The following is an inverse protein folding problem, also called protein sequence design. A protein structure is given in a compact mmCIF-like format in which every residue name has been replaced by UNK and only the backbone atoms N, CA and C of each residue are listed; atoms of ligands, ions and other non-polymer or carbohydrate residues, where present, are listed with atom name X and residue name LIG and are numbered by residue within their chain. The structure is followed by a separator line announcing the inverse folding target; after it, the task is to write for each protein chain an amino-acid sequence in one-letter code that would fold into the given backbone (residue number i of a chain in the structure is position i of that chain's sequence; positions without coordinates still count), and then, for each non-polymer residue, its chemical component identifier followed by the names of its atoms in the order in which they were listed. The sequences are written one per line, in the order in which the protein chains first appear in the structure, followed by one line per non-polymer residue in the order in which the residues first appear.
data_IF_376269922586
#
_entry.id   IF_376269922586
#
_cell.length_a   1.000
_cell.length_b   1.000
_cell.length_c   1.000
_cell.angle_alpha   90.00
_cell.angle_beta   90.00
_cell.angle_gamma   90.00
#
_symmetry.space_group_name_H-M   'P 1'
#
loop_
_entity.id
_entity.type
_entity.pdbx_description
1 polymer ?
#
# COMPACT_ATOMS: atom_id res chain seq x y z
N UNK A 1 -21.40 -7.27 1.86
CA UNK A 1 -21.19 -7.38 0.49
C UNK A 1 -20.94 -5.89 0.15
N UNK A 2 -20.10 -4.82 0.49
CA UNK A 2 -19.62 -3.87 -0.59
C UNK A 2 -19.32 -3.81 -1.99
N UNK A 3 -19.96 -3.73 -2.78
CA UNK A 3 -19.91 -3.86 -3.97
C UNK A 3 -18.98 -3.28 -4.60
N UNK A 4 -18.25 -3.31 -6.01
CA UNK A 4 -16.61 -2.55 -6.36
C UNK A 4 -17.02 -0.94 -6.42
N UNK A 5 -18.33 -0.74 -6.58
CA UNK A 5 -18.78 0.76 -6.84
C UNK A 5 -18.94 1.53 -5.52
N UNK A 6 -19.73 1.10 -4.51
CA UNK A 6 -20.07 1.59 -3.11
C UNK A 6 -18.17 1.63 -2.36
N UNK A 7 -17.22 0.48 -2.71
CA UNK A 7 -16.15 0.70 -2.38
C UNK A 7 -14.97 2.72 -2.83
N UNK A 8 -15.52 2.40 -4.23
CA UNK A 8 -15.09 3.40 -5.30
C UNK A 8 -15.48 4.53 -4.60
N UNK A 9 -16.84 4.65 -3.94
CA UNK A 9 -17.42 6.10 -3.42
C UNK A 9 -17.10 6.43 -2.33
N UNK A 10 -16.46 5.18 -1.33
CA UNK A 10 -16.00 5.13 0.02
C UNK A 10 -14.79 6.08 0.04
N UNK A 11 -13.78 5.26 -1.63
CA UNK A 11 -12.61 5.77 -1.45
C UNK A 11 -12.53 7.37 -1.82
N UNK A 12 -13.09 7.76 -2.70
CA UNK A 12 -13.47 8.77 -2.87
C UNK A 12 -13.75 9.93 -2.20
N UNK A 13 -14.72 9.58 -1.11
CA UNK A 13 -15.02 10.43 0.26
C UNK A 13 -14.37 10.29 1.23
N UNK A 14 -13.34 9.48 1.33
CA UNK A 14 -11.83 9.38 2.18
C UNK A 14 -11.18 10.42 1.43
N UNK A 15 -10.96 10.53 0.03
CA UNK A 15 -9.93 11.45 -0.64
C UNK A 15 -10.79 12.93 -0.34
N UNK A 16 -11.60 12.92 -0.08
CA UNK A 16 -12.36 14.31 -0.13
C UNK A 16 -12.20 14.85 1.85
N UNK A 17 -11.58 14.11 2.40
CA UNK A 17 -11.69 14.25 3.97
C UNK A 17 -10.19 15.59 3.89
N UNK A 18 -10.71 16.40 4.52
CA UNK A 18 -9.33 17.61 4.57
C UNK A 18 -8.26 17.01 5.81
N UNK A 19 -7.18 17.55 4.65
CA UNK A 19 -5.75 17.04 5.23
C UNK A 19 -5.58 15.57 4.29
N UNK A 20 -6.14 14.83 3.61
CA UNK A 20 -5.30 13.85 2.40
C UNK A 20 -5.14 14.39 0.95
N UNK A 21 -4.66 15.79 0.93
CA UNK A 21 -4.21 16.71 0.32
C UNK A 21 -2.77 17.24 0.68
N UNK A 22 -2.73 16.98 1.83
CA UNK A 22 -1.18 17.53 2.66
C UNK A 22 0.07 16.86 2.67
N UNK A 23 0.95 17.45 2.32
CA UNK A 23 1.87 17.06 1.74
C UNK A 23 2.75 16.42 2.79
N UNK A 24 3.25 15.13 3.21
CA UNK A 24 3.90 14.45 4.15
C UNK A 24 5.28 14.15 3.85
N UNK A 25 5.96 14.53 4.30
CA UNK A 25 7.64 14.00 4.22
C UNK A 25 7.91 12.53 5.22
N UNK A 26 7.90 12.01 4.07
CA UNK A 26 8.06 10.70 4.66
C UNK A 26 9.74 10.01 4.39
N UNK A 27 10.62 10.71 5.22
CA UNK A 27 12.24 9.97 5.22
C UNK A 27 11.79 8.31 5.85
N UNK A 28 12.71 8.16 5.06
CA UNK A 28 12.73 6.33 4.92
C UNK A 28 14.40 5.92 4.61
N UNK A 29 14.83 4.73 5.03
CA UNK A 29 16.35 4.69 4.84
C UNK A 29 16.23 2.94 4.48
N UNK A 30 15.67 2.41 3.79
CA UNK A 30 15.69 0.80 3.08
C UNK A 30 16.75 0.64 2.34
N UNK A 31 17.27 -0.94 1.95
CA UNK A 31 17.97 -1.04 1.15
C UNK A 31 17.99 -0.86 -0.32
N UNK A 32 19.06 -1.00 -1.43
CA UNK A 32 18.71 -0.87 -2.75
C UNK A 32 17.26 -1.93 -3.28
N UNK A 33 18.33 -3.23 -2.38
CA UNK A 33 17.12 -4.62 -2.82
C UNK A 33 15.40 -4.31 -2.14
N UNK A 34 15.48 -3.61 -1.11
CA UNK A 34 13.94 -3.19 -0.86
C UNK A 34 13.08 -2.09 -1.70
N UNK A 35 13.91 -1.16 -2.55
CA UNK A 35 13.86 -0.38 -3.07
C UNK A 35 13.06 -1.36 -4.52
N UNK A 36 14.03 -2.07 -5.06
CA UNK A 36 13.45 -3.17 -6.16
C UNK A 36 12.23 -3.71 -5.91
N UNK A 37 12.38 -4.02 -4.89
CA UNK A 37 10.61 -5.00 -4.52
C UNK A 37 9.56 -3.97 -4.45
N UNK A 38 10.01 -2.98 -3.91
CA UNK A 38 8.78 -1.82 -3.70
C UNK A 38 8.62 -1.56 -4.97
N UNK A 39 9.57 -1.26 -5.87
CA UNK A 39 8.94 -0.98 -7.65
C UNK A 39 8.50 -2.38 -8.07
N UNK A 40 8.52 -3.15 -7.96
CA UNK A 40 7.89 -4.03 -8.56
C UNK A 40 6.64 -4.73 -8.13
N UNK A 41 6.61 -4.38 -6.45
CA UNK A 41 5.10 -4.73 -5.76
C UNK A 41 3.70 -3.59 -6.32
N UNK A 42 4.41 -2.42 -6.32
CA UNK A 42 3.63 -1.61 -6.76
C UNK A 42 3.11 -1.20 -8.53
N UNK A 43 4.38 -1.81 -9.16
CA UNK A 43 3.84 -2.26 -10.88
C UNK A 43 3.26 -3.62 -10.91
N UNK A 44 3.22 -4.32 -10.22
CA UNK A 44 2.37 -5.15 -10.54
C UNK A 44 0.85 -5.11 -9.51
N UNK A 45 0.66 -4.85 -8.93
CA UNK A 45 -0.53 -4.11 -7.83
C UNK A 45 -1.50 -3.23 -9.09
N UNK A 46 -0.32 -1.86 -9.62
CA UNK A 46 -1.05 -1.31 -10.50
C UNK A 46 -1.63 -2.03 -11.69
N UNK A 47 -0.97 -3.17 -12.36
CA UNK A 47 -0.88 -3.01 -13.76
C UNK A 47 -0.87 -5.01 -13.39
N UNK A 48 -2.22 -5.81 -13.21
CA UNK A 48 -1.96 -7.26 -12.75
C UNK A 48 -1.44 -8.09 -14.15
N UNK A 49 -1.57 -7.65 -15.10
CA UNK A 49 -1.25 -7.77 -16.37
C UNK A 49 -0.30 -8.18 -16.79
N UNK A 50 1.22 -7.18 -15.86
CA UNK A 50 2.28 -7.16 -16.37
C UNK A 50 3.24 -8.38 -15.45
N UNK A 51 3.46 -9.44 -16.35
CA UNK A 51 3.81 -10.78 -16.04
C UNK A 51 5.38 -10.49 -15.74
N UNK A 52 6.14 -9.49 -16.30
CA UNK A 52 7.65 -8.94 -16.49
C UNK A 52 8.65 -9.36 -15.22
N UNK A 53 7.60 -8.82 -13.99
CA UNK A 53 7.85 -8.51 -12.98
C UNK A 53 7.62 -9.75 -11.59
N UNK A 54 6.65 -11.04 -12.39
CA UNK A 54 6.06 -12.14 -11.17
C UNK A 54 7.33 -13.09 -10.88
N UNK A 55 8.32 -13.08 -11.51
CA UNK A 55 9.23 -14.17 -11.01
C UNK A 55 10.20 -13.45 -10.13
N UNK A 56 10.03 -12.45 -10.16
CA UNK A 56 10.95 -11.54 -8.78
C UNK A 56 10.14 -11.54 -7.39
N UNK A 57 8.79 -11.20 -7.64
CA UNK A 57 8.22 -11.62 -6.29
C UNK A 57 7.56 -12.75 -5.95
N UNK A 58 7.22 -13.73 -7.08
CA UNK A 58 7.74 -15.22 -6.54
C UNK A 58 8.51 -15.68 -5.46
N UNK A 59 10.04 -14.96 -6.02
CA UNK A 59 11.41 -15.63 -5.64
C UNK A 59 11.75 -14.96 -3.70
N UNK A 60 10.43 -14.14 -3.44
CA UNK A 60 11.21 -13.03 -1.99
C UNK A 60 11.32 -14.03 -1.04
N UNK A 61 12.25 -13.51 -0.66
CA UNK A 61 12.23 -14.52 0.71
C UNK A 61 11.39 -13.91 1.87
N UNK A 62 10.94 -14.33 2.39
CA UNK A 62 10.13 -13.91 3.72
C UNK A 62 10.90 -13.12 4.84
N UNK A 63 11.92 -12.88 4.93
CA UNK A 63 12.24 -11.72 5.89
C UNK A 63 12.29 -10.31 4.88
N UNK A 64 11.99 -10.16 3.73
CA UNK A 64 12.09 -9.01 2.81
C UNK A 64 11.03 -8.75 2.75
N UNK A 65 9.92 -9.67 2.52
CA UNK A 65 8.21 -9.25 2.92
C UNK A 65 8.01 -8.83 3.92
N UNK A 66 8.49 -9.29 5.02
CA UNK A 66 8.18 -9.17 6.48
C UNK A 66 8.49 -7.50 6.47
N UNK A 67 9.84 -7.35 6.01
CA UNK A 67 10.74 -5.92 6.06
C UNK A 67 9.78 -4.99 4.78
N UNK A 68 9.31 -5.12 3.57
CA UNK A 68 8.20 -4.11 2.96
C UNK A 68 7.28 -4.30 3.72
N UNK A 69 6.89 -5.05 4.87
CA UNK A 69 5.28 -4.77 5.42
C UNK A 69 5.44 -3.98 6.64
N UNK A 70 6.66 -4.12 7.21
CA UNK A 70 7.04 -3.32 8.23
C UNK A 70 7.05 -1.80 7.69
N UNK A 71 7.27 -1.59 6.33
CA UNK A 71 7.69 -0.52 5.77
C UNK A 71 6.43 0.56 5.56
N UNK A 72 5.50 -0.41 5.02
CA UNK A 72 4.09 0.11 4.47
C UNK A 72 3.47 0.57 6.24
N UNK A 73 3.67 -0.32 7.02
CA UNK A 73 2.75 0.13 8.22
C UNK A 73 3.98 1.60 8.93
N UNK A 74 4.89 1.68 8.92
CA UNK A 74 5.99 3.10 8.83
C UNK A 74 5.55 3.85 8.24
N UNK A 75 5.60 3.59 6.97
CA UNK A 75 4.35 4.91 6.13
C UNK A 75 3.36 5.26 6.42
N UNK A 76 2.14 4.54 6.89
CA UNK A 76 1.05 4.89 7.12
C UNK A 76 0.95 5.56 8.87
N UNK A 77 2.19 5.34 9.81
CA UNK A 77 2.16 5.65 10.95
C UNK A 77 2.67 6.88 10.96
N UNK A 78 3.89 7.42 10.08
CA UNK A 78 4.46 8.71 9.56
C UNK A 78 3.35 9.82 8.93
N UNK A 79 2.61 9.26 7.68
CA UNK A 79 1.00 9.93 7.29
C UNK A 79 0.11 10.01 8.76
N UNK A 80 -0.02 9.56 9.84
CA UNK A 80 -0.90 9.39 10.53
C UNK A 80 -2.09 8.58 9.87
N UNK A 81 -1.87 8.08 8.92
CA UNK A 81 -3.15 7.15 8.22
C UNK A 81 -3.27 5.81 8.99
N UNK A 82 -2.67 5.18 10.04
CA UNK A 82 -2.89 3.74 10.43
C UNK A 82 -4.36 4.11 10.86
N UNK A 83 -5.16 4.34 11.47
CA UNK A 83 -6.20 4.21 11.78
C UNK A 83 -7.31 4.40 10.99
N UNK A 84 -7.01 5.11 9.60
CA UNK A 84 -7.80 4.90 8.45
C UNK A 84 -7.68 3.74 7.78
N UNK A 85 -6.34 3.40 7.61
CA UNK A 85 -6.48 1.88 6.83
C UNK A 85 -6.73 0.79 7.57
N UNK A 86 -6.51 0.68 8.73
CA UNK A 86 -7.36 -0.78 9.96
C UNK A 86 -9.14 -0.28 9.27
N UNK A 87 -9.97 1.08 9.44
CA UNK A 87 -11.18 0.92 8.91
C UNK A 87 -11.56 0.72 7.88
N UNK A 88 -10.65 1.27 6.69
CA UNK A 88 -10.38 0.51 5.02
C UNK A 88 -10.62 -1.06 4.96
N UNK A 89 -9.23 -1.72 5.84
CA UNK A 89 -9.49 -3.08 5.71
C UNK A 89 -11.31 -3.75 6.36
N UNK A 90 -11.75 -3.45 7.63
CA UNK A 90 -12.50 -3.62 8.01
C UNK A 90 -13.91 -3.67 7.31
N UNK A 91 -13.95 -2.46 6.20
CA UNK A 91 -14.77 -2.43 5.52
C UNK A 91 -15.13 -3.23 4.22
N UNK A 92 -13.52 -3.89 3.59
CA UNK A 92 -13.59 -4.41 2.32
C UNK A 92 -13.67 -6.40 3.11
N UNK A 93 -13.39 -6.67 4.79
CA UNK A 93 -13.84 -8.04 5.24
C UNK A 93 -15.64 -7.78 5.26
N UNK A 94 -16.42 -7.29 4.99
CA UNK A 94 -17.76 -7.32 5.38
C UNK A 94 -18.34 -7.67 3.89
#
# INVERSE_FOLDING_TARGET
MMSASDVAKVFDTILLTPGMLDVVKVDLKISRKNVLLLSSVISRGLNPKDESNNGLLENVPPDLAEQLTGFADECLQKAGLTELSQKLKSLNSK
#
